data_IF_733284132583
#
_entry.id   IF_733284132583
#
_cell.length_a   1.000
_cell.length_b   1.000
_cell.length_c   1.000
_cell.angle_alpha   90.00
_cell.angle_beta   90.00
_cell.angle_gamma   90.00
#
_symmetry.space_group_name_H-M   'P 1'
#
loop_
_entity.id
_entity.type
_entity.pdbx_description
1 polymer ?
#
# COMPACT_ATOMS: atom_id res chain seq x y z
N UNK A 1 -31.39 -9.55 35.33
CA UNK A 1 -30.84 -9.86 34.73
C UNK A 1 -30.75 -8.31 33.80
N UNK A 2 -29.36 -8.46 33.21
CA UNK A 2 -28.33 -9.10 32.90
C UNK A 2 -26.85 -8.89 33.07
N UNK A 3 -25.50 -9.95 32.77
CA UNK A 3 -24.74 -10.15 32.54
C UNK A 3 -23.65 -9.33 32.19
N UNK A 4 -22.45 -8.95 32.84
CA UNK A 4 -21.70 -8.81 32.02
C UNK A 4 -20.24 -9.11 32.19
N UNK A 5 -19.69 -9.41 31.27
CA UNK A 5 -18.16 -10.08 31.22
C UNK A 5 -18.55 -11.22 30.61
N UNK A 6 -18.17 -11.75 29.41
CA UNK A 6 -17.94 -12.82 28.61
C UNK A 6 -16.91 -12.94 27.39
N UNK A 7 -15.92 -12.19 27.83
CA UNK A 7 -14.84 -12.66 26.82
C UNK A 7 -13.57 -13.38 27.82
N UNK A 8 -13.67 -14.97 27.37
CA UNK A 8 -13.01 -16.10 28.15
C UNK A 8 -11.73 -16.26 28.41
N UNK A 9 -10.75 -15.97 28.86
CA UNK A 9 -9.18 -16.45 28.93
C UNK A 9 -8.88 -17.80 28.16
N UNK A 10 -8.15 -16.81 27.11
CA UNK A 10 -8.13 -18.57 26.12
C UNK A 10 -6.48 -18.61 26.74
N UNK A 11 -6.62 -20.41 27.52
CA UNK A 11 -4.95 -19.93 27.81
C UNK A 11 -4.63 -21.49 26.43
N UNK A 12 -3.33 -22.04 26.36
CA UNK A 12 -2.48 -22.82 25.66
C UNK A 12 -2.07 -23.44 26.47
N UNK A 13 -2.23 -25.37 26.15
CA UNK A 13 -1.93 -26.42 26.83
C UNK A 13 -0.98 -26.13 26.70
N UNK A 14 0.02 -25.25 26.90
CA UNK A 14 1.49 -25.24 27.52
C UNK A 14 1.61 -24.31 28.73
N UNK A 15 0.89 -24.06 29.33
CA UNK A 15 0.85 -23.66 31.15
C UNK A 15 1.09 -21.83 31.06
N UNK A 16 1.40 -21.11 30.13
CA UNK A 16 2.43 -19.95 29.81
C UNK A 16 1.28 -18.61 29.56
N UNK A 17 1.04 -18.05 30.31
CA UNK A 17 -0.05 -17.01 30.08
C UNK A 17 0.28 -15.99 28.68
N UNK A 18 -0.28 -16.27 27.91
CA UNK A 18 0.02 -15.30 26.79
C UNK A 18 -0.48 -13.73 26.82
N UNK A 19 0.33 -12.60 26.97
CA UNK A 19 -0.45 -11.42 27.73
C UNK A 19 -1.40 -11.10 26.80
N UNK A 20 -2.18 -10.72 26.94
CA UNK A 20 -3.31 -9.86 26.32
C UNK A 20 -3.01 -8.76 25.40
N UNK A 21 -1.84 -8.73 24.98
CA UNK A 21 -1.26 -7.95 23.97
C UNK A 21 -0.22 -8.63 22.94
N UNK A 22 0.05 -9.66 23.36
CA UNK A 22 0.80 -11.00 22.56
C UNK A 22 -0.33 -11.36 21.80
N UNK A 23 -1.62 -11.47 22.16
CA UNK A 23 -2.67 -12.07 21.56
C UNK A 23 -3.41 -11.10 20.71
N UNK A 24 -3.48 -9.65 21.09
CA UNK A 24 -3.80 -8.89 20.14
C UNK A 24 -3.30 -8.55 19.28
N UNK A 25 -1.49 -8.56 19.13
CA UNK A 25 -0.32 -8.80 18.39
C UNK A 25 -0.78 -9.43 17.01
N UNK A 26 -1.06 -10.68 17.37
CA UNK A 26 -0.85 -11.76 16.55
C UNK A 26 -2.83 -11.92 16.11
N UNK A 27 -3.35 -11.01 16.54
CA UNK A 27 -4.90 -10.97 15.92
C UNK A 27 -4.69 -9.88 14.90
N UNK A 28 -3.95 -8.87 15.40
CA UNK A 28 -4.23 -7.86 14.29
C UNK A 28 -3.09 -8.00 12.89
N UNK A 29 -1.99 -8.88 13.38
CA UNK A 29 -1.28 -9.64 12.35
C UNK A 29 -2.14 -10.58 11.05
N UNK A 30 -3.30 -11.07 11.69
CA UNK A 30 -3.69 -12.02 11.39
C UNK A 30 -4.77 -11.58 10.31
N UNK A 31 -5.52 -10.18 10.68
CA UNK A 31 -6.20 -9.18 10.08
C UNK A 31 -5.54 -8.23 8.81
N UNK A 32 -4.27 -8.66 9.32
CA UNK A 32 -3.52 -7.18 8.33
C UNK A 32 -3.24 -8.01 6.81
N UNK A 33 -3.06 -9.77 7.25
CA UNK A 33 -2.51 -10.65 6.43
C UNK A 33 -3.93 -10.72 5.91
N UNK A 34 -5.16 -10.96 6.04
CA UNK A 34 -6.54 -11.34 5.64
C UNK A 34 -7.12 -10.16 4.59
N UNK A 35 -6.76 -8.74 5.42
CA UNK A 35 -7.20 -7.24 4.32
C UNK A 35 -6.09 -7.34 3.28
N UNK A 36 -4.99 -7.56 3.92
CA UNK A 36 -3.74 -7.74 2.37
C UNK A 36 -4.10 -8.81 1.29
N UNK A 37 -4.27 -10.08 2.05
CA UNK A 37 -4.85 -10.93 1.23
C UNK A 37 -5.94 -10.66 0.18
N UNK A 38 -6.96 -9.75 0.65
CA UNK A 38 -8.40 -9.63 -0.10
C UNK A 38 -8.25 -8.16 -0.42
N UNK A 39 -7.31 -7.23 -0.90
CA UNK A 39 -7.22 -6.26 -1.61
C UNK A 39 -6.03 -6.80 -2.92
N UNK A 40 -5.04 -7.27 -2.33
CA UNK A 40 -4.02 -7.80 -3.56
C UNK A 40 -4.56 -9.24 -4.26
N UNK A 41 -5.75 -9.71 -3.97
CA UNK A 41 -6.38 -11.11 -4.79
C UNK A 41 -5.09 -11.69 -5.75
N UNK A 42 -4.41 -13.01 -5.39
CA UNK A 42 -3.85 -13.38 -6.21
C UNK A 42 -2.51 -13.22 -5.91
N UNK A 43 -1.53 -11.88 -5.63
CA UNK A 43 -0.66 -11.34 -5.66
C UNK A 43 0.04 -12.03 -4.33
N UNK A 44 0.82 -12.65 -4.51
CA UNK A 44 1.76 -13.26 -2.94
C UNK A 44 2.47 -12.53 -2.11
N UNK A 45 2.02 -12.13 -0.80
CA UNK A 45 2.58 -10.88 -0.10
C UNK A 45 3.75 -10.83 -0.01
N UNK A 46 4.76 -12.12 -0.31
CA UNK A 46 6.59 -11.92 -0.12
C UNK A 46 6.62 -11.76 -1.56
N UNK A 47 6.05 -11.28 -2.59
CA UNK A 47 6.75 -10.48 -3.70
C UNK A 47 6.44 -8.47 -3.52
N UNK A 48 5.84 -8.67 -2.84
CA UNK A 48 5.85 -7.03 -2.21
C UNK A 48 6.75 -7.02 -1.09
N UNK A 49 7.17 -5.50 -1.39
CA UNK A 49 8.11 -5.31 -0.27
C UNK A 49 7.17 -4.71 1.11
N UNK A 50 7.86 -4.66 2.58
CA UNK A 50 7.03 -4.57 3.36
C UNK A 50 6.20 -2.85 3.28
N UNK A 51 7.39 -2.17 2.79
CA UNK A 51 6.62 -0.80 2.81
C UNK A 51 5.88 -0.24 1.61
N UNK A 52 5.52 -0.99 0.93
CA UNK A 52 4.56 -0.87 0.18
C UNK A 52 3.18 -1.57 0.38
N UNK A 53 3.24 -2.87 1.54
CA UNK A 53 2.09 -3.63 2.43
C UNK A 53 1.47 -2.75 3.60
N UNK A 54 2.57 -1.54 4.02
CA UNK A 54 2.15 -0.76 4.78
C UNK A 54 1.37 0.64 4.46
N UNK A 55 1.50 0.67 2.98
CA UNK A 55 1.29 1.57 2.13
C UNK A 55 -0.17 1.40 1.97
N UNK A 56 -0.74 0.61 1.52
CA UNK A 56 -1.70 -0.22 0.91
C UNK A 56 -2.97 -0.49 2.29
N UNK A 57 -2.06 -0.75 3.30
CA UNK A 57 -2.82 -0.63 4.77
C UNK A 57 -3.23 0.25 4.99
N UNK A 58 -2.65 1.42 5.19
CA UNK A 58 -2.65 2.56 5.29
C UNK A 58 -3.62 3.23 4.65
N UNK A 59 -4.22 3.11 3.58
CA UNK A 59 -5.00 3.47 2.60
C UNK A 59 -6.14 2.98 2.78
N UNK A 60 -6.15 1.53 3.33
CA UNK A 60 -7.35 0.37 3.61
C UNK A 60 -7.94 1.16 5.28
N UNK A 61 -6.56 1.05 6.34
CA UNK A 61 -7.09 1.69 7.37
C UNK A 61 -7.85 2.95 7.84
N UNK A 62 -6.90 3.96 7.40
CA UNK A 62 -7.07 5.28 7.48
C UNK A 62 -7.37 6.38 6.69
N UNK A 63 -7.72 6.12 4.97
CA UNK A 63 -7.48 6.69 3.48
C UNK A 63 -6.80 8.07 3.33
N UNK A 64 -5.42 7.67 4.04
CA UNK A 64 -4.83 8.97 3.73
C UNK A 64 -4.56 10.18 4.98
N UNK A 65 -5.54 10.00 6.37
CA UNK A 65 -5.48 10.99 7.09
C UNK A 65 -4.34 10.35 7.97
N UNK A 66 -4.05 12.01 8.74
CA UNK A 66 -3.36 12.14 9.83
C UNK A 66 -3.54 11.27 10.59
N UNK A 67 -2.78 10.47 11.64
CA UNK A 67 -2.99 9.95 12.72
C UNK A 67 -1.73 9.87 13.51
N UNK A 68 -1.82 9.52 14.95
CA UNK A 68 -1.24 9.56 16.34
C UNK A 68 -0.04 8.33 15.75
N UNK A 69 0.92 8.73 16.47
CA UNK A 69 2.34 7.85 15.99
C UNK A 69 2.46 6.96 16.83
N UNK A 70 1.73 5.81 17.91
CA UNK A 70 1.54 5.09 18.05
C UNK A 70 0.13 4.37 17.92
N UNK A 71 -0.55 4.45 17.22
CA UNK A 71 -1.61 4.00 16.21
C UNK A 71 -0.37 3.54 15.35
N UNK A 72 0.01 4.51 14.45
CA UNK A 72 1.04 4.33 13.30
C UNK A 72 1.63 3.36 12.91
N UNK A 73 2.66 2.87 14.31
CA UNK A 73 3.17 2.41 15.44
C UNK A 73 2.48 0.84 15.14
N UNK A 74 1.54 0.46 15.61
CA UNK A 74 0.67 -0.78 15.41
C UNK A 74 0.46 -1.52 14.07
N UNK A 75 0.38 -0.71 13.05
CA UNK A 75 -0.06 -0.54 11.44
C UNK A 75 1.41 -1.44 11.09
N UNK A 76 2.64 -0.31 11.37
CA UNK A 76 3.76 -0.56 10.95
C UNK A 76 4.43 -1.80 11.10
N UNK A 77 4.22 -2.36 12.50
CA UNK A 77 4.72 -3.74 12.64
C UNK A 77 4.05 -4.60 12.31
N UNK A 78 2.71 -4.59 12.13
CA UNK A 78 2.27 -6.09 11.72
C UNK A 78 2.41 -6.32 9.91
N UNK A 79 3.31 -5.72 9.59
CA UNK A 79 3.75 -5.62 7.95
C UNK A 79 5.76 -5.52 8.20
N UNK A 80 5.99 -5.75 9.86
CA UNK A 80 7.90 -5.87 9.56
C UNK A 80 8.35 -4.09 9.28
N UNK A 81 7.52 -3.19 9.42
CA UNK A 81 8.32 -1.96 9.18
C UNK A 81 8.77 -1.48 10.18
N UNK A 82 9.71 -0.35 10.27
CA UNK A 82 10.31 0.18 11.52
C UNK A 82 10.23 1.96 10.52
N UNK A 83 9.25 2.46 11.39
CA UNK A 83 8.84 3.90 11.30
C UNK A 83 9.89 4.66 11.03
N UNK A 84 10.66 4.91 11.70
CA UNK A 84 11.71 5.90 11.88
C UNK A 84 12.40 5.40 10.56
N UNK A 85 13.16 4.19 10.00
CA UNK A 85 13.61 3.70 8.84
C UNK A 85 13.03 4.71 7.33
N UNK A 86 11.38 5.12 7.52
CA UNK A 86 10.72 5.40 6.25
C UNK A 86 9.73 6.82 6.58
N UNK A 87 10.37 7.53 7.29
CA UNK A 87 9.81 9.10 7.60
C UNK A 87 10.77 10.16 6.98
N UNK A 88 10.67 11.07 6.95
CA UNK A 88 11.39 12.38 6.59
C UNK A 88 11.62 12.50 4.97
N UNK A 89 12.50 13.29 4.68
CA UNK A 89 12.29 13.88 3.12
C UNK A 89 13.10 12.43 2.20
N UNK A 90 11.94 12.48 0.95
CA UNK A 90 11.88 10.94 0.17
C UNK A 90 11.23 10.25 0.34
N UNK A 91 10.74 9.87 1.24
CA UNK A 91 10.15 8.78 2.14
C UNK A 91 8.89 8.89 1.89
N UNK A 92 8.27 7.65 1.93
CA UNK A 92 6.77 8.24 1.69
C UNK A 92 5.93 8.53 3.21
N UNK A 93 6.58 8.62 4.20
CA UNK A 93 5.98 9.17 5.56
C UNK A 93 6.19 10.29 6.27
N UNK A 94 5.77 11.11 6.75
CA UNK A 94 5.77 12.07 7.16
C UNK A 94 5.48 11.88 9.01
N UNK A 95 6.38 12.69 9.50
CA UNK A 95 6.31 12.96 11.07
C UNK A 95 5.85 14.28 10.95
N UNK A 96 5.08 14.87 11.58
CA UNK A 96 4.89 15.96 12.25
C UNK A 96 4.66 16.30 13.86
N UNK A 97 5.42 16.34 14.62
CA UNK A 97 5.19 15.97 16.25
C UNK A 97 4.83 14.91 16.59
N UNK A 98 3.83 14.93 17.20
CA UNK A 98 3.15 13.62 17.33
C UNK A 98 2.92 12.48 16.44
N UNK A 99 2.54 13.38 15.07
CA UNK A 99 1.49 12.89 14.16
C UNK A 99 2.25 12.17 13.07
N UNK A 100 1.55 11.04 12.85
CA UNK A 100 2.53 10.70 11.12
C UNK A 100 1.36 10.65 10.30
N UNK A 101 1.69 10.91 8.98
CA UNK A 101 0.39 11.09 7.38
C UNK A 101 1.71 10.08 6.48
N UNK A 102 1.02 9.43 5.88
CA UNK A 102 1.04 8.25 4.64
C UNK A 102 1.50 9.40 3.40
N UNK A 103 2.10 9.88 2.92
CA UNK A 103 1.88 10.74 1.53
C UNK A 103 1.55 10.45 0.55
N UNK A 104 0.40 10.68 -0.51
CA UNK A 104 0.18 10.37 -1.90
C UNK A 104 0.79 10.90 -2.79
N UNK A 105 0.91 10.35 -4.04
CA UNK A 105 2.05 11.19 -5.04
C UNK A 105 1.84 12.83 -5.16
N UNK A 106 0.43 13.21 -4.89
CA UNK A 106 0.98 14.36 -5.25
C UNK A 106 1.17 15.68 -4.00
N UNK A 107 1.66 14.54 -2.97
CA UNK A 107 2.50 15.33 -1.59
C UNK A 107 3.70 14.49 -2.09
N UNK A 108 4.11 14.27 -2.93
CA UNK A 108 5.58 13.89 -2.77
C UNK A 108 6.10 15.14 -4.23
N UNK A 109 7.83 15.21 -4.38
CA UNK A 109 8.06 15.62 -5.58
C UNK A 109 8.79 14.37 -6.26
N UNK A 110 9.14 14.44 -7.75
CA UNK A 110 10.10 13.68 -8.45
C UNK A 110 11.65 13.36 -7.83
N UNK A 111 12.27 14.90 -7.34
CA UNK A 111 13.28 14.57 -7.21
C UNK A 111 13.61 14.51 -5.93
N UNK A 112 12.62 14.53 -4.70
CA UNK A 112 13.35 13.86 -3.57
C UNK A 112 12.76 12.51 -3.38
N UNK A 113 12.22 11.62 -4.20
CA UNK A 113 11.88 10.62 -3.95
C UNK A 113 13.02 9.62 -4.16
N UNK A 114 13.71 8.55 -3.59
CA UNK A 114 14.81 8.07 -2.92
C UNK A 114 14.95 6.87 -4.09
N UNK A 115 16.33 7.13 -5.20
CA UNK A 115 16.35 6.23 -5.81
C UNK A 115 17.35 5.12 -4.81
N UNK A 116 16.59 4.02 -4.99
CA UNK A 116 17.10 2.88 -4.20
C UNK A 116 17.43 1.57 -4.65
N UNK A 117 18.25 0.90 -4.59
CA UNK A 117 18.70 -0.51 -5.16
C UNK A 117 18.12 -1.75 -4.14
N UNK A 118 17.59 -2.43 -4.36
CA UNK A 118 16.13 -2.36 -5.19
C UNK A 118 15.17 -1.16 -5.15
N UNK A 119 14.26 -0.56 -5.82
CA UNK A 119 13.25 0.63 -5.37
C UNK A 119 11.79 -0.12 -5.33
N UNK A 120 11.71 0.47 -3.81
CA UNK A 120 10.78 0.17 -2.93
C UNK A 120 9.27 0.48 -3.96
N UNK A 121 8.53 -0.60 -4.41
CA UNK A 121 6.86 -0.51 -5.62
C UNK A 121 6.29 0.94 -5.00
N UNK A 122 5.94 1.09 -4.17
CA UNK A 122 4.94 2.58 -3.96
C UNK A 122 6.15 3.67 -4.09
N UNK A 123 6.98 3.47 -4.18
CA UNK A 123 7.81 4.72 -4.65
C UNK A 123 8.52 5.19 -6.01
N UNK A 124 8.15 3.90 -6.61
CA UNK A 124 8.13 3.63 -8.43
C UNK A 124 6.88 3.77 -8.37
N UNK A 125 5.86 3.68 -8.02
CA UNK A 125 4.22 4.43 -8.09
C UNK A 125 4.36 5.56 -7.75
N UNK A 126 4.72 6.15 -7.01
CA UNK A 126 4.53 7.88 -7.09
C UNK A 126 5.03 8.59 -7.74
N UNK A 127 6.64 7.86 -8.08
CA UNK A 127 7.45 8.65 -9.24
C UNK A 127 6.80 8.67 -10.82
N UNK A 128 6.40 7.12 -11.11
CA UNK A 128 5.90 6.63 -12.39
C UNK A 128 4.64 8.00 -12.20
N UNK A 129 3.50 7.86 -11.55
CA UNK A 129 2.01 8.89 -11.48
C UNK A 129 2.58 10.44 -11.42
N UNK A 130 3.70 10.96 -10.69
CA UNK A 130 4.00 12.31 -10.96
C UNK A 130 5.16 12.42 -12.25
N UNK A 131 5.65 11.34 -13.36
CA UNK A 131 6.03 11.96 -14.12
C UNK A 131 5.19 12.04 -15.36
N UNK A 132 4.12 10.70 -15.18
CA UNK A 132 2.72 10.66 -16.15
C UNK A 132 2.46 11.77 -15.85
N UNK A 133 1.65 12.58 -14.82
CA UNK A 133 1.10 14.02 -14.72
C UNK A 133 1.67 14.63 -14.94
N UNK A 134 2.57 15.28 -15.41
CA UNK A 134 3.64 15.80 -15.37
C UNK A 134 4.02 16.03 -17.44
N UNK A 135 3.20 15.17 -18.15
CA UNK A 135 3.50 14.63 -19.35
C UNK A 135 4.93 14.21 -20.01
N UNK A 136 5.77 13.30 -18.71
CA UNK A 136 7.24 12.87 -18.96
C UNK A 136 7.13 11.85 -19.50
N UNK A 137 6.45 11.64 -20.69
CA UNK A 137 6.43 10.28 -20.94
C UNK A 137 8.20 9.53 -21.25
N UNK A 138 8.49 9.73 -21.97
CA UNK A 138 10.34 9.39 -22.21
C UNK A 138 10.63 8.58 -20.87
N UNK A 139 10.82 9.70 -20.09
CA UNK A 139 11.57 9.53 -18.73
C UNK A 139 10.69 8.45 -17.69
N UNK A 140 9.42 8.74 -17.75
CA UNK A 140 8.18 7.47 -17.24
C UNK A 140 8.96 5.91 -17.97
N UNK A 141 9.24 5.96 -19.09
CA UNK A 141 9.38 4.58 -19.96
C UNK A 141 10.50 4.20 -19.20
N UNK A 142 11.99 5.09 -19.11
CA UNK A 142 13.23 4.69 -19.05
C UNK A 142 13.55 4.73 -17.80
N UNK A 143 12.20 5.25 -16.52
CA UNK A 143 12.49 5.06 -15.36
C UNK A 143 12.25 3.87 -14.66
N UNK A 144 10.28 3.27 -15.46
CA UNK A 144 10.35 1.87 -15.25
C UNK A 144 11.02 0.69 -16.16
N UNK A 145 11.84 1.14 -17.04
CA UNK A 145 12.58 -0.20 -17.12
C UNK A 145 13.97 0.05 -16.85
N UNK A 146 14.11 0.73 -16.05
CA UNK A 146 15.80 0.43 -15.42
C UNK A 146 15.47 0.42 -13.69
N UNK A 147 14.32 0.69 -13.17
CA UNK A 147 13.82 0.10 -11.79
C UNK A 147 13.34 -1.78 -12.51
N UNK A 148 13.36 -2.15 -13.76
CA UNK A 148 12.67 -3.68 -13.67
C UNK A 148 10.94 -3.25 -13.62
N UNK A 149 10.12 -2.27 -12.98
CA UNK A 149 8.83 -2.18 -13.16
C UNK A 149 8.08 -2.31 -14.36
N UNK A 150 8.99 -2.07 -15.30
CA UNK A 150 8.05 -1.54 -16.79
C UNK A 150 7.08 -2.78 -17.51
N UNK A 151 7.46 -4.46 -17.36
CA UNK A 151 7.05 -5.28 -17.59
C UNK A 151 6.68 -6.08 -16.66
N UNK A 152 6.77 -5.28 -15.67
CA UNK A 152 6.22 -6.67 -14.40
C UNK A 152 4.84 -6.82 -13.95
N UNK A 153 4.11 -7.65 -13.84
CA UNK A 153 3.12 -8.09 -13.76
C UNK A 153 2.33 -7.92 -11.89
N UNK A 154 3.57 -7.96 -11.43
CA UNK A 154 3.81 -7.97 -9.67
C UNK A 154 3.51 -6.44 -9.19
N UNK A 155 3.89 -5.87 -10.09
CA UNK A 155 3.79 -3.96 -9.90
C UNK A 155 2.64 -3.89 -11.06
N UNK A 156 1.75 -4.31 -12.01
CA UNK A 156 0.72 -3.31 -12.74
C UNK A 156 -0.27 -4.21 -11.72
N UNK A 157 -0.41 -5.44 -11.18
CA UNK A 157 -1.50 -6.01 -10.18
C UNK A 157 -1.48 -4.98 -8.98
N UNK A 158 -0.77 -4.56 -8.55
CA UNK A 158 -0.37 -3.99 -7.41
C UNK A 158 -1.33 -2.79 -7.31
N UNK A 159 -0.57 -2.35 -8.67
CA UNK A 159 -1.42 -0.33 -8.80
C UNK A 159 -2.82 -0.59 -9.59
N UNK A 160 -3.04 -1.53 -10.24
CA UNK A 160 -4.85 -1.71 -9.98
C UNK A 160 -5.24 -2.19 -8.77
N UNK A 161 -5.26 -3.19 -8.23
CA UNK A 161 -5.37 -3.55 -6.45
C UNK A 161 -5.56 -2.20 -5.51
N UNK A 162 -4.58 -1.25 -5.72
CA UNK A 162 -4.37 -0.06 -5.07
C UNK A 162 -5.71 0.83 -5.60
N UNK A 163 -5.59 1.06 -6.74
CA UNK A 163 -6.55 2.17 -7.69
C UNK A 163 -8.14 1.35 -7.18
N UNK A 164 -8.42 0.46 -7.00
CA UNK A 164 -9.54 -0.10 -7.01
C UNK A 164 -10.06 -0.04 -5.10
N UNK A 165 -9.18 -0.21 -4.11
CA UNK A 165 -8.95 0.47 -3.02
C UNK A 165 -9.32 1.58 -2.88
N UNK A 166 -8.95 2.54 -3.39
CA UNK A 166 -9.00 3.89 -3.14
C UNK A 166 -11.07 4.63 -3.79
N UNK A 167 -11.32 5.32 -2.74
CA UNK A 167 -12.52 6.22 -2.90
C UNK A 167 -12.72 7.09 -4.67
N UNK A 168 -13.92 7.21 -4.93
CA UNK A 168 -14.04 7.74 -6.10
C UNK A 168 -14.29 9.36 -5.58
N UNK A 169 -13.50 9.51 -7.29
CA UNK A 169 -13.23 11.48 -6.93
C UNK A 169 -11.41 11.61 -5.99
N UNK A 170 -11.02 10.80 -5.32
CA UNK A 170 -9.49 10.51 -4.61
C UNK A 170 -8.69 11.01 -5.71
N UNK A 171 -7.53 12.07 -5.89
CA UNK A 171 -6.85 12.63 -6.53
C UNK A 171 -5.44 11.51 -6.64
N UNK A 172 -5.41 10.53 -6.06
CA UNK A 172 -4.34 9.47 -6.25
C UNK A 172 -4.64 8.14 -7.27
N UNK A 173 -6.01 7.53 -6.55
CA UNK A 173 -6.84 7.13 -7.41
C UNK A 173 -6.90 7.79 -9.18
N UNK A 174 -7.29 9.04 -9.34
CA UNK A 174 -6.97 9.81 -10.59
C UNK A 174 -5.71 9.83 -11.39
N UNK A 175 -4.65 10.01 -10.46
CA UNK A 175 -3.48 9.71 -10.56
C UNK A 175 -2.60 8.40 -11.77
N UNK A 176 -3.49 7.30 -10.52
CA UNK A 176 -3.01 6.26 -10.84
C UNK A 176 -4.40 5.14 -11.71
N UNK A 177 -5.07 5.64 -11.91
CA UNK A 177 -6.07 5.47 -13.44
C UNK A 177 -5.30 5.95 -14.20
N UNK A 178 -4.90 7.27 -14.63
CA UNK A 178 -4.51 8.12 -15.75
C UNK A 178 -3.27 7.06 -16.05
N UNK A 179 -2.07 6.65 -14.98
CA UNK A 179 -0.76 5.83 -15.41
C UNK A 179 -1.31 4.26 -16.18
N UNK A 180 -2.16 3.59 -15.65
CA UNK A 180 -2.71 2.65 -15.97
C UNK A 180 -3.53 2.08 -17.54
N UNK A 181 -3.88 3.73 -17.64
CA UNK A 181 -4.44 3.97 -19.07
C UNK A 181 -3.21 4.13 -20.44
N UNK A 182 -2.02 4.48 -19.48
CA UNK A 182 -0.73 4.58 -20.78
C UNK A 182 0.37 3.53 -20.24
N UNK A 183 0.01 2.88 -19.39
CA UNK A 183 0.88 1.60 -19.31
C UNK A 183 1.12 0.85 -20.35
N UNK A 184 2.27 0.21 -20.76
CA UNK A 184 2.41 -0.77 -22.20
C UNK A 184 1.97 -1.48 -22.10
N UNK A 185 1.50 -1.95 -23.42
CA UNK A 185 -0.04 -2.77 -23.15
C UNK A 185 0.74 -4.76 -22.61
N UNK A 186 0.32 -4.56 -21.68
CA UNK A 186 0.55 -5.89 -20.23
C UNK A 186 -1.08 -6.08 -19.85
N UNK A 187 -1.87 -5.75 -20.51
CA UNK A 187 -3.29 -5.73 -20.60
C UNK A 187 -3.65 -6.35 -21.86
N UNK A 188 -2.86 -6.67 -23.08
CA UNK A 188 -3.42 -6.96 -24.44
C UNK A 188 -4.28 -8.38 -24.43
N UNK A 189 -5.26 -8.05 -24.13
CA UNK A 189 -6.43 -8.78 -24.52
C UNK A 189 -7.54 -9.08 -23.77
N UNK A 190 -7.61 -8.70 -22.09
CA UNK A 190 -8.75 -8.89 -20.85
C UNK A 190 -9.49 -7.39 -21.25
N UNK A 191 -8.61 -6.29 -21.34
CA UNK A 191 -9.53 -4.91 -21.65
C UNK A 191 -10.39 -4.85 -22.60
N UNK A 192 -10.26 -5.12 -23.55
CA UNK A 192 -11.44 -5.38 -24.95
C UNK A 192 -12.84 -6.10 -24.27
N UNK A 193 -12.70 -7.03 -24.08
CA UNK A 193 -13.72 -7.99 -23.12
C UNK A 193 -14.46 -7.28 -21.75
N UNK A 194 -13.68 -6.82 -21.43
CA UNK A 194 -14.61 -5.79 -20.01
C UNK A 194 -15.08 -4.30 -20.79
N UNK A 195 -14.70 -3.90 -22.05
CA UNK A 195 -15.03 -2.26 -22.17
C UNK A 195 -16.78 -3.00 -23.43
N UNK A 196 -16.49 -4.25 -24.11
CA UNK A 196 -17.70 -4.29 -24.22
C UNK A 196 -18.75 -5.48 -23.77
N UNK A 197 -18.76 -5.58 -22.51
CA UNK A 197 -19.23 -6.34 -21.53
C UNK A 197 -20.07 -5.26 -20.82
N UNK A 198 -20.31 -3.63 -21.04
CA UNK A 198 -20.89 -2.73 -20.14
C UNK A 198 -21.30 -2.06 -21.02
N UNK A 199 -21.15 -2.01 -22.61
CA UNK A 199 -21.70 -1.01 -23.47
C UNK A 199 -22.84 -1.99 -24.22
N UNK A 200 -23.41 -3.00 -23.78
CA UNK A 200 -24.82 -3.85 -23.79
C UNK A 200 -26.00 -3.74 -22.97
#
# INVERSE_FOLDING_TARGET
>A
MEIYGKYAKVKKLSGEELKASELLEHVKRYVTEYALGRILKGIKLEHIDPVTRFYILWRWTYNGQEIEYDDARILSQAVGVELEKIWGKGNVVQKSGGKIKVLSPQDRKIEEIKDRHPMILIDALHKACLLWHAERGKELEIFLGSTGYLNNPVFWETVQALSELLPSGDKEKMMIQGLLLKAPAVIGEERQITLERWSG
#
